data_IF_305636042539
#
_entry.id   IF_305636042539
#
_cell.length_a   1.000
_cell.length_b   1.000
_cell.length_c   1.000
_cell.angle_alpha   90.00
_cell.angle_beta   90.00
_cell.angle_gamma   90.00
#
_symmetry.space_group_name_H-M   'P 1'
#
loop_
_entity.id
_entity.type
_entity.pdbx_description
1 polymer ?
#
# COMPACT_ATOMS: atom_id res chain seq x y z
N UNK A 1 7.40 2.03 4.75
CA UNK A 1 7.55 0.33 3.63
C UNK A 1 8.20 0.95 2.11
N UNK A 2 7.66 2.75 1.78
CA UNK A 2 8.67 2.62 0.40
C UNK A 2 10.11 2.57 0.85
N UNK A 3 10.81 3.05 1.77
CA UNK A 3 12.41 2.47 1.93
C UNK A 3 12.62 1.19 1.37
N UNK A 4 12.05 0.86 2.72
CA UNK A 4 11.92 -0.80 3.05
C UNK A 4 11.97 -2.14 1.94
N UNK A 5 11.19 -2.03 1.48
CA UNK A 5 10.12 -2.65 0.93
C UNK A 5 10.12 -2.38 -0.43
N UNK A 6 10.84 -1.59 -0.79
CA UNK A 6 10.83 -0.57 -2.40
C UNK A 6 11.22 -1.67 -3.61
N UNK A 7 11.42 -2.76 -3.57
CA UNK A 7 11.85 -3.87 -4.79
C UNK A 7 10.40 -4.40 -5.02
N UNK A 8 9.34 -4.57 -4.20
CA UNK A 8 7.91 -4.67 -4.47
C UNK A 8 7.67 -3.48 -4.45
N UNK A 9 7.45 -2.84 -4.22
CA UNK A 9 6.52 -1.49 -4.58
C UNK A 9 6.94 -1.14 -5.81
N UNK A 10 8.18 -1.16 -6.36
CA UNK A 10 8.36 -0.40 -7.63
C UNK A 10 7.97 -1.65 -8.79
N UNK A 11 7.80 -2.85 -8.87
CA UNK A 11 7.03 -4.00 -9.14
C UNK A 11 5.81 -3.79 -9.09
N UNK A 12 5.35 -3.52 -8.37
CA UNK A 12 3.74 -2.81 -8.48
C UNK A 12 3.41 -1.56 -8.92
N UNK A 13 4.75 -0.63 -8.74
CA UNK A 13 4.52 0.65 -9.84
C UNK A 13 4.87 0.00 -11.63
N UNK A 14 5.54 -0.52 -11.82
CA UNK A 14 5.86 -1.33 -12.78
C UNK A 14 4.59 -1.82 -13.85
N UNK A 15 4.09 -2.60 -12.50
CA UNK A 15 2.64 -3.71 -13.38
C UNK A 15 1.51 -2.79 -13.48
N UNK A 16 1.29 -2.04 -12.19
CA UNK A 16 -0.31 -1.19 -12.10
C UNK A 16 0.14 0.09 -13.18
N UNK A 17 1.45 1.12 -12.89
CA UNK A 17 1.29 2.50 -13.32
C UNK A 17 1.97 3.08 -14.84
N UNK A 18 1.88 1.68 -16.07
CA UNK A 18 2.47 1.68 -17.07
C UNK A 18 1.47 3.21 -17.46
N UNK A 19 0.35 3.04 -17.86
CA UNK A 19 -0.22 3.54 -18.58
C UNK A 19 -1.21 4.92 -17.53
N UNK A 20 -2.20 5.93 -18.60
CA UNK A 20 -3.34 6.56 -17.66
C UNK A 20 -4.22 5.64 -17.10
N UNK A 21 -4.86 6.00 -16.19
CA UNK A 21 -6.11 5.00 -15.45
C UNK A 21 -7.21 5.50 -15.65
N UNK A 22 -8.34 4.90 -15.83
CA UNK A 22 -9.55 5.26 -15.50
C UNK A 22 -10.13 5.53 -14.09
N UNK A 23 -9.67 4.83 -12.92
CA UNK A 23 -10.22 4.64 -11.74
C UNK A 23 -9.01 4.77 -10.58
N UNK A 24 -9.12 5.82 -9.99
CA UNK A 24 -7.79 5.35 -8.90
C UNK A 24 -8.57 4.85 -7.56
N UNK A 25 -7.94 3.96 -6.71
CA UNK A 25 -8.89 3.75 -5.68
C UNK A 25 -7.95 4.27 -4.71
N UNK A 26 -8.19 4.81 -3.35
CA UNK A 26 -7.61 5.44 -2.45
C UNK A 26 -7.75 5.00 -1.26
N UNK A 27 -6.47 4.54 -0.66
CA UNK A 27 -6.52 4.20 0.80
C UNK A 27 -6.36 5.23 2.10
N UNK A 28 -6.17 5.00 3.47
CA UNK A 28 -6.26 5.89 4.06
C UNK A 28 -4.12 5.89 4.06
N UNK A 29 -3.45 4.47 4.56
CA UNK A 29 -2.38 4.39 5.24
C UNK A 29 -2.56 2.81 5.31
N UNK A 30 -0.95 2.69 5.18
CA UNK A 30 -0.64 0.92 5.02
C UNK A 30 -0.63 0.43 6.89
N UNK A 31 -1.66 -0.72 6.68
CA UNK A 31 -1.98 -1.82 7.49
C UNK A 31 -0.85 -2.35 8.28
N UNK A 32 -0.39 -2.96 9.57
CA UNK A 32 0.60 -3.31 9.99
C UNK A 32 1.22 -4.96 9.23
N UNK A 33 0.19 -5.68 8.61
CA UNK A 33 0.16 -7.18 7.72
C UNK A 33 0.01 -7.05 6.63
N UNK A 34 -0.21 -6.10 5.80
CA UNK A 34 -0.39 -5.38 4.26
C UNK A 34 0.48 -5.11 3.68
N UNK A 35 0.00 -3.84 3.42
CA UNK A 35 1.42 -2.58 3.04
C UNK A 35 2.56 -2.77 3.76
N UNK A 36 2.76 -2.78 4.96
CA UNK A 36 3.78 -2.70 6.18
C UNK A 36 4.84 -3.65 5.50
N UNK A 37 4.27 -5.14 5.33
CA UNK A 37 4.87 -6.10 4.82
C UNK A 37 5.45 -6.18 3.61
N UNK A 38 4.54 -6.06 2.68
CA UNK A 38 4.54 -5.94 1.02
C UNK A 38 5.31 -5.10 0.31
N UNK A 39 5.20 -3.63 0.46
CA UNK A 39 4.81 -2.44 -0.11
C UNK A 39 3.63 -2.28 -0.87
N UNK A 40 2.57 -3.16 -1.02
CA UNK A 40 1.83 -2.99 -1.97
C UNK A 40 0.61 -2.28 -1.22
N UNK A 41 -0.20 -1.05 -1.63
CA UNK A 41 -1.46 -0.48 -0.75
C UNK A 41 -2.86 -2.27 -0.63
N UNK A 42 -3.03 -2.27 0.54
CA UNK A 42 -3.78 -3.13 0.71
C UNK A 42 -2.90 -4.37 0.48
N UNK A 43 -1.96 -4.68 0.24
CA UNK A 43 -1.12 -5.61 -0.15
C UNK A 43 -0.65 -7.13 0.94
N UNK A 44 -2.12 -7.59 0.74
CA UNK A 44 -2.41 -8.91 1.39
C UNK A 44 -1.66 -10.15 0.88
N UNK A 45 -1.03 -11.02 1.83
CA UNK A 45 0.67 -11.48 1.05
C UNK A 45 0.15 -12.61 -0.23
N UNK A 46 -0.69 -13.44 -0.19
CA UNK A 46 -1.24 -14.60 -1.23
C UNK A 46 -2.12 -13.44 -2.58
N UNK A 47 -2.74 -12.30 -2.49
CA UNK A 47 -2.78 -11.40 -3.31
C UNK A 47 -1.59 -10.80 -4.10
N UNK A 48 -0.64 -10.39 -3.06
CA UNK A 48 0.60 -9.74 -3.77
C UNK A 48 1.18 -10.65 -4.65
N UNK A 49 1.64 -12.08 -4.16
CA UNK A 49 2.61 -12.91 -4.30
C UNK A 49 2.01 -14.14 -5.69
N UNK A 50 1.15 -14.56 -5.40
CA UNK A 50 0.14 -15.19 -6.04
C UNK A 50 -0.69 -14.90 -7.29
N UNK A 51 -1.45 -13.53 -6.65
CA UNK A 51 -2.20 -12.90 -8.09
C UNK A 51 -1.65 -12.07 -8.89
N UNK A 52 -0.84 -11.09 -8.13
CA UNK A 52 0.01 -10.00 -8.78
C UNK A 52 1.20 -10.77 -9.36
N UNK A 53 1.47 -11.50 -8.85
CA UNK A 53 2.98 -12.40 -8.98
C UNK A 53 4.31 -11.39 -8.80
N UNK A 54 3.81 -10.61 -7.68
CA UNK A 54 5.17 -9.78 -7.27
C UNK A 54 6.02 -10.43 -5.69
N UNK A 55 7.29 -10.48 -6.21
CA UNK A 55 8.16 -10.82 -5.09
C UNK A 55 9.69 -10.00 -5.47
N UNK A 56 10.27 -10.00 -4.14
CA UNK A 56 11.24 -9.11 -3.85
C UNK A 56 11.58 -8.71 -2.42
N UNK A 57 12.98 -8.60 -2.26
CA UNK A 57 13.55 -8.39 -0.90
C UNK A 57 12.89 -7.19 0.13
N UNK A 58 12.26 -7.54 1.34
CA UNK A 58 12.29 -6.62 2.21
C UNK A 58 12.81 -6.42 3.48
N UNK A 59 13.54 -5.15 3.78
CA UNK A 59 14.52 -4.71 4.61
C UNK A 59 13.41 -4.80 6.01
N UNK A 60 13.93 -4.40 6.98
CA UNK A 60 13.76 -3.97 8.07
C UNK A 60 13.76 -2.11 8.51
N UNK A 61 12.45 -1.62 8.81
CA UNK A 61 12.43 -0.52 9.37
C UNK A 61 13.62 -0.23 10.28
N UNK A 62 13.98 0.90 10.48
CA UNK A 62 14.56 1.31 11.87
C UNK A 62 13.98 2.50 12.54
N UNK A 63 13.41 2.48 13.92
CA UNK A 63 13.60 1.36 14.55
C UNK A 63 12.50 0.24 14.19
N UNK A 64 12.41 -0.75 14.43
CA UNK A 64 11.71 -1.78 14.44
C UNK A 64 10.94 -2.54 15.95
N UNK A 65 9.50 -2.06 15.74
CA UNK A 65 8.96 -2.21 17.01
C UNK A 65 9.05 -4.08 17.29
N UNK A 66 8.97 -4.69 17.86
CA UNK A 66 9.20 -5.99 18.47
C UNK A 66 8.31 -6.62 18.27
N UNK A 67 6.89 -5.69 18.68
CA UNK A 67 5.40 -6.42 18.51
C UNK A 67 4.66 -6.13 16.95
N UNK A 68 5.29 -5.61 16.47
CA UNK A 68 5.26 -5.22 14.91
C UNK A 68 6.34 -5.54 13.86
N UNK A 69 7.00 -7.04 13.93
CA UNK A 69 8.20 -7.19 13.30
C UNK A 69 7.44 -6.99 11.60
N UNK A 70 8.60 -6.98 10.90
CA UNK A 70 8.08 -6.85 9.05
C UNK A 70 9.06 -7.88 8.83
N UNK A 71 8.19 -9.37 8.42
CA UNK A 71 9.07 -9.97 7.91
C UNK A 71 8.48 -10.40 6.13
N UNK A 72 7.87 -9.68 6.05
CA UNK A 72 8.08 -9.56 3.68
C UNK A 72 6.82 -10.30 3.92
N UNK A 73 7.12 -11.36 2.26
CA UNK A 73 6.20 -12.05 2.15
C UNK A 73 6.34 -13.25 2.83
N UNK A 74 7.41 -13.40 4.06
CA UNK A 74 6.68 -14.06 5.01
C UNK A 74 6.55 -13.91 5.93
N UNK A 75 5.67 -13.10 6.36
CA UNK A 75 4.45 -12.93 7.45
C UNK A 75 3.11 -13.89 7.42
N UNK A 76 3.14 -14.62 8.25
CA UNK A 76 1.95 -15.77 8.42
C UNK A 76 0.48 -14.82 8.83
N UNK A 77 0.42 -13.24 8.75
CA UNK A 77 -1.04 -12.82 9.33
C UNK A 77 -0.93 -12.23 8.10
N UNK A 78 -2.96 -12.83 7.96
CA UNK A 78 -3.21 -12.11 6.97
C UNK A 78 -4.26 -10.77 7.02
N UNK A 79 -3.82 -9.17 5.83
CA UNK A 79 -4.40 -8.14 6.59
C UNK A 79 -6.30 -8.56 5.72
N UNK A 80 -6.71 -8.53 6.49
CA UNK A 80 -8.32 -8.68 6.72
C UNK A 80 -8.93 -8.02 5.17
N UNK A 81 -8.57 -6.55 5.49
CA UNK A 81 -8.75 -5.08 4.56
C UNK A 81 -8.55 -5.61 2.97
N UNK A 82 -7.12 -6.03 2.99
CA UNK A 82 -6.60 -6.57 1.74
C UNK A 82 -7.06 -7.66 0.89
N UNK A 83 -7.14 -8.62 1.97
CA UNK A 83 -7.84 -10.01 1.25
C UNK A 83 -9.57 -9.65 1.24
N UNK A 84 -10.14 -9.00 1.30
CA UNK A 84 -11.53 -8.80 0.60
C UNK A 84 -11.26 -7.61 -0.49
N UNK A 85 -10.48 -6.18 -0.55
CA UNK A 85 -10.48 -5.94 -1.82
C UNK A 85 -9.79 -6.49 -2.84
N UNK A 86 -8.72 -7.08 -2.53
CA UNK A 86 -7.91 -8.06 -4.07
C UNK A 86 -8.70 -8.97 -4.26
N UNK A 87 -9.50 -9.81 -3.22
CA UNK A 87 -10.09 -10.83 -3.81
C UNK A 87 -11.10 -10.55 -4.32
N UNK A 88 -12.08 -9.40 -4.09
CA UNK A 88 -12.97 -8.84 -5.55
C UNK A 88 -12.30 -9.00 -6.37
N UNK A 89 -11.34 -7.91 -6.64
CA UNK A 89 -10.89 -7.65 -8.09
C UNK A 89 -9.91 -8.64 -8.69
N UNK A 90 -9.89 -10.00 -7.88
CA UNK A 90 -9.43 -11.38 -8.73
C UNK A 90 -10.73 -11.91 -8.74
N UNK A 91 -11.43 -11.96 -8.19
CA UNK A 91 -12.96 -12.77 -8.33
C UNK A 91 -13.63 -12.10 -10.02
N UNK A 92 -13.60 -10.77 -9.78
CA UNK A 92 -13.97 -9.58 -11.08
C UNK A 92 -13.03 -9.87 -12.23
N UNK A 93 -11.87 -9.49 -12.30
CA UNK A 93 -11.04 -9.30 -13.37
C UNK A 93 -10.17 -10.70 -14.13
N UNK A 94 -10.68 -11.92 -13.34
CA UNK A 94 -9.55 -13.14 -12.87
C UNK A 94 -8.21 -13.05 -12.80
N UNK A 95 -7.17 -12.45 -14.14
CA UNK A 95 -5.57 -11.47 -14.17
C UNK A 95 -5.61 -10.40 -13.71
N UNK A 96 -4.80 -10.13 -12.57
CA UNK A 96 -3.92 -8.50 -12.19
C UNK A 96 -4.01 -7.91 -13.73
N UNK A 97 -3.32 -8.24 -14.48
CA UNK A 97 -2.95 -7.39 -15.80
C UNK A 97 -4.53 -7.24 -16.20
N UNK A 98 -5.47 -7.45 -16.19
CA UNK A 98 -7.19 -6.78 -16.27
C UNK A 98 -7.59 -6.01 -15.59
N UNK A 99 -7.59 -6.12 -14.44
CA UNK A 99 -7.41 -4.90 -13.62
C UNK A 99 -6.65 -3.66 -13.83
N UNK A 100 -5.68 -4.08 -13.90
CA UNK A 100 -4.53 -2.54 -14.13
C UNK A 100 -3.87 -2.10 -15.09
N UNK A 101 -5.10 -2.74 -16.01
CA UNK A 101 -5.03 -2.14 -17.46
C UNK A 101 -6.39 -0.48 -17.12
N UNK A 102 -7.39 -0.50 -16.30
CA UNK A 102 -8.17 0.54 -16.41
C UNK A 102 -8.11 0.94 -14.62
N UNK A 103 -7.18 0.33 -13.77
CA UNK A 103 -7.60 0.55 -12.38
C UNK A 103 -6.38 1.09 -11.90
N UNK A 104 -6.02 1.58 -10.53
CA UNK A 104 -4.91 1.71 -9.71
C UNK A 104 -5.49 1.95 -8.99
N UNK A 105 -4.44 1.66 -7.29
CA UNK A 105 -4.53 1.54 -6.27
C UNK A 105 -3.87 2.46 -4.89
N UNK A 106 -4.22 3.64 -4.87
CA UNK A 106 -3.10 4.41 -3.82
C UNK A 106 -3.06 3.89 -2.35
N UNK A 107 -2.21 4.60 -1.40
CA UNK A 107 -2.65 5.19 -0.01
C UNK A 107 -2.30 6.73 -0.44
N UNK A 108 -3.38 7.53 0.64
CA UNK A 108 -2.97 8.95 0.32
C UNK A 108 -1.53 9.26 1.46
N UNK A 109 -1.48 8.55 2.28
CA UNK A 109 -0.57 8.44 3.09
C UNK A 109 0.54 7.08 3.11
N UNK A 110 1.73 7.18 2.93
CA UNK A 110 2.59 5.99 2.62
C UNK A 110 3.21 5.41 4.30
N UNK A 111 2.94 6.50 5.17
CA UNK A 111 3.71 5.83 6.54
C UNK A 111 2.25 4.79 7.27
N UNK A 112 3.23 4.57 8.35
CA UNK A 112 2.14 3.72 9.25
C UNK A 112 3.22 4.18 10.86
N UNK A 113 2.30 4.73 11.43
CA UNK A 113 2.78 4.85 13.10
C UNK A 113 2.35 3.89 13.98
N UNK A 114 3.01 3.74 14.79
CA UNK A 114 2.95 2.76 16.03
C UNK A 114 3.36 3.51 17.41
N UNK A 115 2.00 2.82 18.29
CA UNK A 115 2.68 3.88 19.70
C UNK A 115 3.74 2.72 20.01
N UNK A 116 3.94 3.16 21.07
CA UNK A 116 5.47 2.30 22.05
C UNK A 116 4.44 0.87 22.86
N UNK A 117 2.93 0.97 23.02
CA UNK A 117 2.24 -0.27 22.91
C UNK A 117 2.20 -1.79 21.84
N UNK A 118 2.94 -1.06 20.39
CA UNK A 118 2.73 -1.56 19.20
C UNK A 118 1.34 -0.88 18.99
N UNK A 119 0.61 -0.37 19.21
CA UNK A 119 -0.36 -0.43 18.46
C UNK A 119 -0.63 1.04 17.48
N UNK A 120 -1.14 0.50 16.50
CA UNK A 120 -1.42 1.15 15.06
C UNK A 120 -2.29 2.78 15.49
N UNK A 121 -1.43 3.46 15.17
CA UNK A 121 -1.89 5.29 15.25
C UNK A 121 -1.90 5.52 13.81
N UNK A 122 -3.41 5.76 13.24
CA UNK A 122 -4.17 5.67 12.19
C UNK A 122 -3.64 7.59 11.78
N UNK A 123 -3.41 8.45 10.99
CA UNK A 123 -3.13 9.80 10.77
C UNK A 123 -4.04 10.85 10.98
N UNK A 124 -5.37 9.97 11.32
CA UNK A 124 -6.80 11.32 11.94
C UNK A 124 -6.45 11.16 13.18
N UNK A 125 -5.42 10.35 14.02
CA UNK A 125 -5.45 10.73 15.30
C UNK A 125 -4.43 11.26 15.75
N UNK A 126 -3.36 12.02 14.82
CA UNK A 126 -2.34 12.31 15.30
C UNK A 126 -2.52 13.78 15.29
N UNK A 127 -1.80 14.40 16.71
CA UNK A 127 -2.19 16.02 16.83
C UNK A 127 -2.16 16.69 16.19
N UNK A 128 -3.27 17.67 16.13
CA UNK A 128 -2.88 18.64 15.02
C UNK A 128 -1.58 19.65 14.62
N UNK A 129 -0.96 19.56 15.28
CA UNK A 129 0.71 20.08 15.07
C UNK A 129 1.46 18.83 14.34
N UNK A 130 1.15 17.80 13.96
CA UNK A 130 1.89 16.58 13.57
C UNK A 130 1.31 16.14 12.24
N UNK A 131 0.05 16.46 12.24
CA UNK A 131 -0.85 16.43 11.17
C UNK A 131 -1.04 17.08 9.85
N UNK A 132 -1.15 18.57 10.08
CA UNK A 132 -0.40 19.76 9.12
C UNK A 132 0.82 19.50 7.96
N UNK A 133 1.74 19.37 8.77
CA UNK A 133 3.18 18.78 7.54
C UNK A 133 2.80 17.84 6.72
N UNK A 134 1.82 16.30 7.17
CA UNK A 134 1.69 15.29 6.81
C UNK A 134 0.77 15.45 5.82
N UNK A 135 -0.25 16.08 5.75
CA UNK A 135 -1.17 16.61 4.92
C UNK A 135 -0.76 17.01 4.13
N UNK A 136 0.42 18.32 4.22
CA UNK A 136 0.35 18.94 2.89
C UNK A 136 1.25 18.05 1.93
N UNK A 137 2.24 17.13 2.97
CA UNK A 137 3.34 16.17 1.79
C UNK A 137 2.36 15.41 0.92
N UNK A 138 1.33 14.78 1.96
CA UNK A 138 0.34 13.62 1.30
C UNK A 138 -0.68 14.05 0.04
N UNK A 139 -1.09 15.15 0.46
CA UNK A 139 -1.73 16.28 -0.78
C UNK A 139 -1.03 16.34 -1.99
N UNK A 140 0.45 16.86 -1.40
CA UNK A 140 1.36 16.93 -2.80
C UNK A 140 1.78 16.17 -3.40
N UNK A 141 1.73 14.88 -3.06
CA UNK A 141 1.95 13.46 -3.57
C UNK A 141 0.86 13.13 -4.39
N UNK A 142 -0.48 13.44 -3.87
CA UNK A 142 -1.63 13.10 -4.66
C UNK A 142 -2.04 13.51 -5.76
N UNK A 143 -1.51 14.81 -5.73
CA UNK A 143 -1.85 15.55 -6.92
C UNK A 143 -1.24 15.13 -8.35
N UNK A 144 0.31 14.44 -7.69
CA UNK A 144 1.20 14.25 -8.72
C UNK A 144 0.47 13.03 -9.08
N UNK A 145 0.42 12.30 -8.28
CA UNK A 145 -0.18 10.49 -8.91
C UNK A 145 -1.54 11.00 -9.40
N UNK A 146 -2.35 11.64 -9.41
CA UNK A 146 -3.66 12.30 -10.44
C UNK A 146 -2.87 13.12 -11.98
N UNK A 147 -2.16 13.85 -11.30
CA UNK A 147 -1.57 14.29 -12.91
C UNK A 147 -1.27 13.28 -13.86
N UNK A 148 -0.11 12.58 -12.84
CA UNK A 148 0.37 11.15 -13.55
C UNK A 148 -0.73 10.40 -14.24
N UNK A 149 -1.60 9.98 -13.90
CA UNK A 149 -2.37 8.92 -13.88
C UNK A 149 -3.48 9.88 -14.77
N UNK A 150 -3.91 10.38 -14.94
CA UNK A 150 -5.18 11.31 -16.07
C UNK A 150 -6.45 10.61 -15.73
N UNK A 151 -7.07 10.09 -14.18
CA UNK A 151 -8.10 9.44 -14.03
C UNK A 151 -9.47 10.13 -14.84
N UNK A 152 -10.47 9.57 -14.49
CA UNK A 152 -11.92 9.73 -15.08
C UNK A 152 -12.91 10.39 -14.22
N UNK A 153 -13.12 11.52 -14.16
CA UNK A 153 -14.27 12.25 -13.20
C UNK A 153 -15.48 13.14 -13.68
#
# INVERSE_FOLDING_TARGET
>A
PLDYAWEIHRRYLELAGGEKKKVVFLGMNPGPFGMAQTGVPFGEIPAVRDWMGLRGEVEKPEPEHPKRPVEGLACAKSEVSGRRLWGLFAERFGKAENFFEDHFVANYCPLVFMEEGGRNRTPDKLPASESKDLEEACDAHLARVVDVLEPEW
#
